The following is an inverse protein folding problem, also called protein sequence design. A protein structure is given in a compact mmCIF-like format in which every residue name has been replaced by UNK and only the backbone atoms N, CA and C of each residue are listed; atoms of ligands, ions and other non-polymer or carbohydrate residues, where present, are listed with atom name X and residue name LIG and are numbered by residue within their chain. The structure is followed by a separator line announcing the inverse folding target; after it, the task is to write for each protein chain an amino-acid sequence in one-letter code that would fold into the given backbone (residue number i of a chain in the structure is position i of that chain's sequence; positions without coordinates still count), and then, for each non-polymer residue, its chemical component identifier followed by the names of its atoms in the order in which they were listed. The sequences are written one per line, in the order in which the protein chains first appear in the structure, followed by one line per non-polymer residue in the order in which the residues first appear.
data_IF_362808686644
#
_entry.id   IF_362808686644
#
_cell.length_a   1.000
_cell.length_b   1.000
_cell.length_c   1.000
_cell.angle_alpha   90.00
_cell.angle_beta   90.00
_cell.angle_gamma   90.00
#
_symmetry.space_group_name_H-M   'P 1'
#
loop_
_entity.id
_entity.type
_entity.pdbx_description
1 polymer ?
#
# COMPACT_ATOMS: atom_id res chain seq x y z
N UNK A 1 17.66 16.99 -21.28
CA UNK A 1 17.01 15.94 -21.28
C UNK A 1 15.49 16.10 -20.41
N UNK A 2 14.25 15.96 -21.06
CA UNK A 2 13.21 15.83 -20.54
C UNK A 2 13.11 14.73 -19.61
N UNK A 3 12.95 14.61 -18.39
CA UNK A 3 12.32 13.49 -17.61
C UNK A 3 10.93 13.13 -17.69
N UNK A 4 10.91 12.31 -18.69
CA UNK A 4 9.31 11.70 -18.85
C UNK A 4 8.92 11.49 -17.57
N UNK A 5 7.73 11.97 -17.55
CA UNK A 5 6.81 11.55 -15.95
C UNK A 5 7.15 10.39 -16.11
N UNK A 6 7.14 9.93 -14.46
CA UNK A 6 7.44 8.54 -13.95
C UNK A 6 6.03 7.88 -14.28
N UNK A 7 4.84 8.19 -14.71
CA UNK A 7 3.84 7.99 -14.75
C UNK A 7 3.54 7.35 -15.90
N UNK A 8 4.79 7.65 -16.94
CA UNK A 8 4.67 7.21 -18.42
C UNK A 8 5.95 5.78 -18.55
N UNK A 9 6.42 5.97 -17.26
CA UNK A 9 7.22 4.25 -17.70
C UNK A 9 6.45 3.04 -16.80
N UNK A 10 6.62 2.52 -18.29
CA UNK A 10 5.99 0.99 -18.48
C UNK A 10 6.13 0.29 -17.42
N UNK A 11 6.99 0.09 -16.09
CA UNK A 11 7.16 -0.29 -14.74
C UNK A 11 6.24 -0.10 -13.95
N UNK A 12 5.68 1.20 -14.13
CA UNK A 12 4.55 2.01 -12.98
C UNK A 12 3.62 2.41 -13.84
N UNK A 13 2.98 2.43 -14.83
CA UNK A 13 2.09 3.09 -15.35
C UNK A 13 0.60 2.33 -14.98
N UNK A 14 0.94 1.14 -14.27
CA UNK A 14 -0.14 0.32 -14.50
C UNK A 14 -1.27 0.64 -13.11
N UNK A 15 0.13 1.39 -11.79
CA UNK A 15 -0.44 2.01 -10.98
C UNK A 15 -1.57 2.96 -10.27
N UNK A 16 -1.01 3.77 -12.12
CA UNK A 16 -1.89 4.78 -12.38
C UNK A 16 -3.30 4.79 -13.19
N UNK A 17 -3.34 3.33 -13.39
CA UNK A 17 -4.11 2.56 -14.10
C UNK A 17 -5.67 1.55 -12.86
N UNK A 18 -6.76 1.73 -14.02
CA UNK A 18 -7.83 0.73 -13.28
C UNK A 18 -7.21 -0.63 -13.44
N UNK A 19 -7.78 -1.30 -12.40
CA UNK A 19 -7.26 -2.56 -12.22
C UNK A 19 -8.02 -3.53 -13.25
N UNK A 20 -7.17 -4.78 -13.87
CA UNK A 20 -7.66 -5.60 -14.54
C UNK A 20 -9.04 -6.24 -13.80
N UNK A 21 -10.24 -7.34 -14.85
CA UNK A 21 -10.48 -8.27 -14.09
C UNK A 21 -10.18 -9.18 -13.53
N UNK A 22 -8.90 -9.63 -13.50
CA UNK A 22 -8.27 -10.86 -12.68
C UNK A 22 -7.74 -10.27 -11.56
N UNK A 23 -7.01 -9.04 -11.43
CA UNK A 23 -6.62 -8.45 -10.26
C UNK A 23 -8.14 -8.24 -9.43
N UNK A 24 -9.75 -8.15 -10.12
CA UNK A 24 -10.45 -7.72 -9.19
C UNK A 24 -11.31 -9.43 -8.45
N UNK A 25 -11.03 -10.36 -9.57
CA UNK A 25 -11.39 -11.34 -8.89
C UNK A 25 -10.44 -11.86 -7.72
N UNK A 26 -9.44 -11.66 -8.02
CA UNK A 26 -7.78 -11.82 -6.99
C UNK A 26 -8.90 -11.35 -5.70
N UNK A 27 -8.61 -10.35 -5.59
CA UNK A 27 -8.79 -9.65 -4.74
C UNK A 27 -10.36 -9.68 -3.96
N UNK A 28 -11.21 -10.22 -4.79
CA UNK A 28 -12.71 -10.48 -4.34
C UNK A 28 -12.79 -12.19 -3.30
N UNK A 29 -12.16 -12.91 -4.10
CA UNK A 29 -11.36 -13.75 -3.61
C UNK A 29 -10.46 -14.07 -2.39
N UNK A 30 -9.52 -13.25 -2.03
CA UNK A 30 -8.75 -12.57 -1.22
C UNK A 30 -9.39 -12.21 0.23
N UNK A 31 -10.34 -11.38 -0.17
CA UNK A 31 -11.15 -11.11 1.15
C UNK A 31 -12.61 -11.60 1.36
N UNK A 32 -13.04 -12.28 0.70
CA UNK A 32 -14.06 -13.92 1.24
C UNK A 32 -13.09 -14.13 1.97
N UNK A 33 -12.11 -15.32 1.54
CA UNK A 33 -11.17 -15.60 2.60
C UNK A 33 -10.93 -15.15 3.81
N UNK A 34 -10.04 -14.06 3.80
CA UNK A 34 -9.71 -12.91 4.90
C UNK A 34 -10.62 -12.69 6.20
N UNK A 35 -11.93 -12.30 5.52
CA UNK A 35 -13.01 -12.46 6.13
C UNK A 35 -13.36 -13.22 6.79
N UNK A 36 -13.61 -14.68 5.98
CA UNK A 36 -14.23 -15.75 6.96
C UNK A 36 -12.83 -16.12 7.84
N UNK A 37 -11.87 -16.39 7.49
CA UNK A 37 -10.63 -16.22 8.77
C UNK A 37 -11.01 -15.48 10.08
N UNK A 38 -11.10 -14.52 9.54
CA UNK A 38 -10.71 -13.27 10.83
C UNK A 38 -11.91 -12.89 11.48
N UNK A 39 -13.07 -13.59 10.92
CA UNK A 39 -14.43 -13.41 11.76
C UNK A 39 -15.15 -15.06 12.43
N UNK A 40 -14.00 -16.11 11.99
CA UNK A 40 -14.81 -17.45 12.39
C UNK A 40 -13.38 -18.14 13.25
N UNK A 41 -12.00 -18.16 12.00
CA UNK A 41 -10.84 -18.47 12.95
C UNK A 41 -10.07 -17.70 13.83
N UNK A 42 -9.78 -16.64 13.58
CA UNK A 42 -9.09 -15.99 14.24
C UNK A 42 -9.84 -14.61 14.77
N UNK A 43 -11.32 -14.62 15.36
CA UNK A 43 -11.80 -12.82 15.50
C UNK A 43 -10.85 -11.81 15.63
N UNK A 44 -11.03 -10.71 15.01
CA UNK A 44 -10.56 -9.81 15.29
C UNK A 44 -11.99 -8.32 16.08
N UNK A 45 -11.26 -8.09 16.84
CA UNK A 45 -12.27 -7.47 17.23
C UNK A 45 -11.28 -5.70 16.86
N UNK A 46 -12.75 -5.08 15.60
CA UNK A 46 -12.71 -3.32 15.31
C UNK A 46 -13.32 -2.53 16.18
N UNK A 47 -12.00 -1.35 16.97
CA UNK A 47 -12.61 -0.59 17.85
C UNK A 47 -12.23 1.12 17.14
N UNK A 48 -13.33 1.89 17.32
CA UNK A 48 -12.88 3.23 16.51
C UNK A 48 -13.19 3.29 14.99
N UNK A 49 -14.13 2.41 14.29
CA UNK A 49 -14.21 1.90 12.81
C UNK A 49 -14.89 3.69 12.13
N UNK A 50 -16.15 4.30 13.05
CA UNK A 50 -15.96 5.27 12.83
C UNK A 50 -15.49 6.41 12.43
N UNK A 51 -14.25 6.48 13.27
CA UNK A 51 -13.06 7.50 12.57
C UNK A 51 -12.78 7.33 11.14
N UNK A 52 -12.70 6.00 10.41
CA UNK A 52 -12.34 5.59 8.96
C UNK A 52 -12.99 7.57 8.23
N UNK A 53 -12.03 7.55 7.10
CA UNK A 53 -12.22 8.99 6.36
C UNK A 53 -13.74 8.09 5.67
N UNK A 54 -14.73 8.64 4.91
CA UNK A 54 -15.67 7.88 3.79
C UNK A 54 -15.51 8.37 2.72
N UNK A 55 -15.19 9.63 2.66
CA UNK A 55 -15.52 10.83 1.69
C UNK A 55 -14.07 10.90 0.87
N UNK A 56 -12.66 10.74 1.43
CA UNK A 56 -11.84 11.04 0.82
C UNK A 56 -10.32 9.79 1.34
N UNK A 57 -9.76 9.60 0.42
CA UNK A 57 -8.42 8.86 0.42
C UNK A 57 -8.01 9.20 1.73
N UNK A 58 -7.17 8.32 2.47
CA UNK A 58 -6.20 8.32 3.92
C UNK A 58 -4.83 7.50 3.47
N UNK A 59 -4.42 7.97 4.75
CA UNK A 59 -2.85 6.78 4.67
C UNK A 59 -3.60 6.16 5.75
N UNK A 60 -3.32 4.83 5.99
CA UNK A 60 -3.67 3.98 6.80
C UNK A 60 -2.00 3.68 7.54
N UNK A 61 -1.45 4.13 9.17
CA UNK A 61 -0.67 3.66 9.33
C UNK A 61 -0.78 3.23 10.59
N UNK A 62 0.49 1.75 10.17
CA UNK A 62 0.09 1.15 11.43
C UNK A 62 1.52 0.21 11.61
N UNK A 63 1.96 -0.67 12.56
CA UNK A 63 2.96 -1.04 13.40
C UNK A 63 2.60 -2.27 12.24
N UNK A 64 3.92 -3.23 12.14
CA UNK A 64 4.38 -4.22 10.87
C UNK A 64 5.06 -5.40 11.63
N UNK A 65 4.07 -6.45 12.54
CA UNK A 65 4.25 -7.94 13.18
C UNK A 65 4.49 -9.24 11.72
N UNK A 66 3.39 -8.88 11.41
CA UNK A 66 2.68 -9.98 10.41
C UNK A 66 2.41 -9.60 8.77
N UNK A 67 2.28 -10.97 7.91
CA UNK A 67 1.90 -10.87 6.78
C UNK A 67 0.46 -10.55 6.76
N UNK A 68 -0.13 -10.85 7.28
CA UNK A 68 -1.80 -10.85 7.70
C UNK A 68 -2.13 -9.20 8.14
N UNK A 69 -1.24 -8.55 8.47
CA UNK A 69 -1.55 -7.04 9.18
C UNK A 69 -2.35 -6.47 7.96
N UNK A 70 -2.05 -6.65 6.86
CA UNK A 70 -2.52 -6.01 5.56
C UNK A 70 -3.69 -6.99 5.60
N UNK A 71 -4.13 -7.91 5.56
CA UNK A 71 -5.46 -8.19 5.74
C UNK A 71 -6.17 -8.15 6.36
N UNK A 72 -5.72 -7.62 8.36
CA UNK A 72 -6.80 -7.34 9.36
C UNK A 72 -7.15 -5.86 9.31
N UNK A 73 -5.74 -5.08 8.49
CA UNK A 73 -6.01 -3.73 8.53
C UNK A 73 -7.18 -3.09 7.15
N UNK A 74 -7.06 -4.09 6.01
CA UNK A 74 -8.53 -3.99 4.66
C UNK A 74 -9.75 -4.39 5.79
N UNK A 75 -9.74 -5.71 6.87
CA UNK A 75 -11.11 -6.07 7.35
C UNK A 75 -11.55 -5.13 8.41
N UNK A 76 -10.48 -4.26 8.80
CA UNK A 76 -11.00 -3.50 9.95
C UNK A 76 -11.83 -2.08 9.39
N UNK A 77 -11.52 -1.50 8.24
CA UNK A 77 -11.90 -0.65 7.46
C UNK A 77 -13.31 -0.95 6.81
N UNK A 78 -13.51 -2.16 6.28
CA UNK A 78 -14.53 -2.89 5.20
C UNK A 78 -14.81 -2.90 3.92
N UNK A 79 -13.75 -2.25 3.50
CA UNK A 79 -13.07 -1.48 2.78
C UNK A 79 -12.44 -2.64 1.75
N UNK A 80 -12.99 -3.45 0.59
CA UNK A 80 -11.49 -4.22 -0.20
C UNK A 80 -10.02 -4.47 -0.20
N UNK A 81 -9.66 -5.35 -0.57
CA UNK A 81 -8.41 -5.40 -0.09
C UNK A 81 -7.53 -4.26 -1.69
N UNK A 82 -8.26 -4.21 -2.77
CA UNK A 82 -8.15 -3.47 -3.77
C UNK A 82 -7.83 -1.93 -3.45
N UNK A 83 -8.60 -2.15 -2.46
CA UNK A 83 -8.82 -0.53 -2.07
C UNK A 83 -7.04 0.23 -1.38
N UNK A 84 -6.63 -0.74 -0.86
CA UNK A 84 -5.10 -0.32 -0.34
C UNK A 84 -3.79 -0.81 -1.42
N UNK A 85 -3.28 0.24 -1.29
CA UNK A 85 -1.39 0.48 -1.84
C UNK A 85 -0.69 0.33 -0.86
N UNK A 86 0.45 -0.37 -0.71
CA UNK A 86 0.96 -0.61 0.19
C UNK A 86 2.84 0.06 -0.55
N UNK A 87 3.92 0.61 0.38
CA UNK A 87 4.99 1.07 0.06
C UNK A 87 5.96 0.32 0.23
N UNK A 88 6.40 -0.36 -0.88
CA UNK A 88 6.96 -1.32 -1.48
C UNK A 88 8.42 -1.11 -1.68
N UNK A 89 9.71 -1.91 -1.57
CA UNK A 89 10.92 -1.52 -1.68
C UNK A 89 11.20 -1.78 -3.07
N UNK A 90 11.98 -0.91 -3.92
CA UNK A 90 12.00 -1.12 -5.43
C UNK A 90 13.06 -1.80 -5.84
N UNK A 91 14.35 -1.93 -5.13
CA UNK A 91 15.14 -3.30 -4.95
C UNK A 91 14.54 -4.62 -5.41
N UNK A 92 13.70 -4.84 -4.20
CA UNK A 92 12.78 -6.38 -4.45
C UNK A 92 12.14 -6.80 -4.84
N UNK A 93 11.01 -5.57 -5.05
CA UNK A 93 9.93 -6.06 -5.91
C UNK A 93 9.73 -5.89 -7.58
N UNK A 94 10.46 -4.32 -7.55
CA UNK A 94 10.55 -4.06 -9.35
C UNK A 94 11.33 -4.35 -10.28
N UNK A 95 12.86 -4.71 -9.53
CA UNK A 95 13.84 -4.89 -10.33
C UNK A 95 13.94 -6.29 -11.03
N UNK A 96 13.14 -7.24 -10.13
CA UNK A 96 12.93 -8.58 -10.91
C UNK A 96 11.93 -8.78 -11.45
N UNK A 97 12.11 -9.10 -13.28
CA UNK A 97 10.67 -8.72 -13.89
C UNK A 97 10.12 -9.95 -13.64
N UNK A 98 10.09 -11.29 -12.98
CA UNK A 98 9.01 -12.15 -12.78
C UNK A 98 8.52 -11.33 -11.70
N UNK A 99 9.11 -11.14 -10.29
CA UNK A 99 8.32 -10.60 -9.38
C UNK A 99 7.47 -9.60 -9.97
N UNK A 100 7.77 -8.38 -10.78
CA UNK A 100 7.36 -7.38 -10.96
C UNK A 100 5.80 -7.45 -12.27
N UNK A 101 5.92 -8.58 -13.14
CA UNK A 101 5.04 -8.81 -13.74
C UNK A 101 4.06 -9.90 -12.76
N UNK A 102 4.24 -10.64 -11.90
CA UNK A 102 3.60 -11.63 -10.96
C UNK A 102 2.32 -10.74 -10.19
N UNK A 103 3.07 -10.19 -8.88
CA UNK A 103 2.64 -9.14 -8.18
C UNK A 103 1.67 -7.74 -8.70
N UNK A 104 1.93 -7.61 -9.94
CA UNK A 104 1.30 -6.45 -9.93
C UNK A 104 -0.09 -6.98 -10.52
N UNK A 105 -0.63 -8.18 -10.46
CA UNK A 105 -1.87 -8.57 -10.95
C UNK A 105 -2.37 -9.27 -9.58
N UNK A 106 -1.91 -9.00 -8.43
CA UNK A 106 -1.97 -9.52 -6.95
C UNK A 106 -2.27 -8.51 -6.06
N UNK A 107 -1.15 -7.62 -6.15
CA UNK A 107 -1.22 -6.83 -4.91
C UNK A 107 -0.93 -5.04 -5.30
N UNK A 108 -1.12 -4.31 -4.84
CA UNK A 108 -1.05 -2.76 -4.87
C UNK A 108 0.40 -2.20 -4.70
N UNK A 109 1.40 -2.79 -5.35
CA UNK A 109 2.85 -2.21 -4.82
C UNK A 109 2.84 -0.72 -5.37
N UNK A 110 3.20 0.20 -4.09
CA UNK A 110 4.15 1.35 -4.75
C UNK A 110 5.11 1.55 -4.43
N UNK A 111 6.53 1.91 -5.73
CA UNK A 111 8.18 1.45 -5.29
C UNK A 111 7.95 2.77 -4.25
N UNK A 112 8.96 2.44 -3.87
CA UNK A 112 10.15 3.59 -2.68
C UNK A 112 11.24 2.44 -2.54
N UNK A 113 12.47 3.70 -3.15
CA UNK A 113 13.82 3.47 -2.67
C UNK A 113 13.79 3.63 -0.90
N UNK A 114 14.87 2.53 -0.88
CA UNK A 114 15.63 2.45 0.58
C UNK A 114 16.66 3.25 0.72
N UNK A 115 17.65 3.49 -0.19
CA UNK A 115 18.70 3.99 -0.16
C UNK A 115 19.02 4.71 -1.70
N UNK A 116 19.08 5.86 -1.54
CA UNK A 116 19.72 6.83 -2.81
C UNK A 116 20.84 6.44 -3.24
N UNK A 117 20.63 5.54 -4.73
CA UNK A 117 21.50 5.87 -5.67
C UNK A 117 20.89 6.12 -6.97
N UNK A 118 21.93 6.29 -8.19
CA UNK A 118 21.45 6.99 -9.60
C UNK A 118 20.41 6.32 -10.09
N UNK A 119 20.01 5.13 -9.74
CA UNK A 119 18.84 4.64 -10.47
C UNK A 119 17.48 4.68 -9.57
N UNK A 120 17.95 4.99 -8.27
CA UNK A 120 16.59 4.96 -7.33
C UNK A 120 15.39 6.16 -8.21
N UNK A 121 14.30 5.97 -7.20
CA UNK A 121 13.29 6.40 -7.47
C UNK A 121 13.37 7.47 -6.39
N UNK A 122 13.57 9.24 -6.58
CA UNK A 122 13.30 9.98 -5.34
C UNK A 122 11.77 10.10 -4.78
N UNK A 123 11.85 10.58 -3.71
CA UNK A 123 10.97 10.73 -3.22
C UNK A 123 9.62 11.63 -3.98
N UNK A 124 9.90 12.04 -4.71
CA UNK A 124 9.08 13.38 -5.52
C UNK A 124 8.41 11.66 -6.53
N UNK A 125 8.87 11.08 -7.13
CA UNK A 125 8.54 10.04 -8.26
C UNK A 125 7.55 8.96 -7.31
N UNK A 126 7.30 8.80 -5.90
CA UNK A 126 7.21 8.08 -5.22
C UNK A 126 5.72 8.47 -4.64
N UNK A 127 5.71 9.83 -4.19
CA UNK A 127 4.53 10.57 -4.35
C UNK A 127 3.67 10.47 -5.45
N UNK A 128 4.13 10.82 -6.51
CA UNK A 128 3.98 10.91 -7.67
C UNK A 128 3.04 9.91 -8.42
N UNK A 129 3.33 8.99 -7.74
CA UNK A 129 3.06 7.50 -8.72
C UNK A 129 1.90 7.26 -6.85
N UNK A 130 2.03 7.76 -5.84
CA UNK A 130 1.20 7.69 -4.15
C UNK A 130 -0.32 8.14 -5.14
N UNK A 131 -0.20 9.64 -5.07
CA UNK A 131 -1.07 10.53 -5.48
C UNK A 131 -1.97 10.07 -6.68
N UNK A 132 -0.91 9.27 -8.04
CA UNK A 132 -2.26 9.03 -9.16
C UNK A 132 -2.87 7.71 -8.58
N UNK A 133 -2.39 7.02 -7.69
CA UNK A 133 -2.62 5.48 -7.06
C UNK A 133 -3.80 6.16 -6.14
N UNK A 134 -4.05 7.41 -5.23
CA UNK A 134 -5.09 7.47 -4.65
C UNK A 134 -6.22 8.76 -5.26
N UNK A 135 -6.09 9.27 -6.59
CA UNK A 135 -6.87 9.86 -7.32
C UNK A 135 -7.83 9.17 -7.73
N UNK A 136 -7.17 7.73 -8.07
CA UNK A 136 -8.28 6.56 -8.49
C UNK A 136 -9.38 6.30 -7.20
N UNK A 137 -8.95 6.64 -5.92
CA UNK A 137 -10.42 6.91 -5.05
C UNK A 137 -9.95 5.29 -4.13
N UNK A 138 -8.64 5.05 -4.29
CA UNK A 138 -7.77 4.61 -3.38
C UNK A 138 -6.57 4.78 -2.15
N UNK A 139 -6.47 4.34 -1.21
CA UNK A 139 -6.02 4.20 -0.01
C UNK A 139 -4.44 3.94 0.10
N UNK A 140 -3.39 4.31 0.89
CA UNK A 140 -2.39 3.80 1.00
C UNK A 140 -2.09 3.18 2.50
N UNK A 141 -1.20 2.24 2.46
CA UNK A 141 -0.99 1.30 3.75
C UNK A 141 0.54 1.69 4.18
N UNK A 142 0.96 2.34 5.28
CA UNK A 142 1.94 2.64 5.76
C UNK A 142 2.71 2.27 6.67
N UNK A 143 3.43 1.06 6.89
CA UNK A 143 4.47 0.77 8.33
C UNK A 143 5.72 1.48 8.53
N UNK A 144 5.47 2.62 9.62
CA UNK A 144 6.29 3.45 9.72
C UNK A 144 7.79 3.09 10.47
N UNK A 145 7.94 1.66 10.79
CA UNK A 145 9.09 0.90 10.86
C UNK A 145 9.96 1.06 9.90
N UNK A 146 9.30 0.30 8.82
CA UNK A 146 9.64 0.35 7.81
C UNK A 146 10.48 -1.34 7.51
N UNK A 147 10.30 -2.57 8.26
CA UNK A 147 10.30 -3.72 8.41
C UNK A 147 9.89 -4.71 9.27
N UNK A 148 8.95 -5.39 9.24
CA UNK A 148 8.52 -6.36 10.15
C UNK A 148 9.52 -6.31 11.52
N UNK A 149 9.10 -6.01 12.87
CA UNK A 149 9.46 -6.10 13.93
C UNK A 149 9.78 -7.80 14.90
N UNK A 150 10.25 -7.84 15.81
CA UNK A 150 9.71 -8.62 16.61
C UNK A 150 8.21 -8.68 17.19
N UNK A 151 7.46 -10.04 17.51
CA UNK A 151 6.48 -10.07 18.03
C UNK A 151 6.68 -9.46 19.50
N UNK A 152 5.17 -8.58 19.70
CA UNK A 152 5.04 -8.25 20.77
C UNK A 152 5.97 -6.51 21.45
N UNK A 153 7.03 -6.22 19.79
CA UNK A 153 7.69 -5.01 20.08
C UNK A 153 7.20 -4.41 19.41
N UNK A 154 6.96 -2.40 19.92
CA UNK A 154 6.90 -1.50 18.09
C UNK A 154 8.22 -1.18 18.43
N UNK A 155 8.50 -0.90 16.82
CA UNK A 155 9.97 -0.18 16.51
C UNK A 155 9.58 1.24 16.67
N UNK A 156 10.92 1.50 16.34
CA UNK A 156 10.85 3.26 16.18
C UNK A 156 10.12 3.55 14.90
N UNK A 157 9.08 4.47 15.12
CA UNK A 157 8.51 5.10 13.69
C UNK A 157 9.39 6.54 12.96
N UNK A 158 9.03 6.13 11.85
CA UNK A 158 10.28 6.84 10.72
C UNK A 158 9.34 7.98 10.21
N UNK A 159 9.50 9.29 10.21
CA UNK A 159 9.12 10.82 10.01
C UNK A 159 7.84 10.10 8.21
N UNK A 160 8.42 9.42 7.38
CA UNK A 160 7.85 8.99 6.13
C UNK A 160 6.37 8.89 6.22
N UNK A 161 5.16 8.59 7.01
CA UNK A 161 3.86 8.45 6.70
C UNK A 161 3.42 10.24 6.77
N UNK A 162 3.91 11.11 8.03
CA UNK A 162 3.54 12.56 8.03
C UNK A 162 4.16 13.28 6.84
N UNK A 163 5.46 12.66 6.32
CA UNK A 163 5.95 12.90 5.04
C UNK A 163 4.87 13.03 3.31
N UNK A 164 4.65 11.88 3.61
CA UNK A 164 3.53 11.63 2.59
C UNK A 164 2.22 11.70 2.83
N UNK A 165 1.69 12.53 4.20
CA UNK A 165 0.30 13.27 4.53
C UNK A 165 0.41 14.32 3.97
N UNK A 166 1.53 14.99 4.41
CA UNK A 166 2.05 16.70 3.91
C UNK A 166 1.86 16.64 2.36
N UNK A 167 2.79 16.17 1.89
CA UNK A 167 2.74 16.13 0.27
C UNK A 167 1.60 15.80 -0.14
N UNK A 168 0.86 14.85 0.20
CA UNK A 168 -0.29 14.52 -0.43
C UNK A 168 -1.35 15.00 -0.12
N UNK A 169 -1.60 15.60 0.84
CA UNK A 169 -2.81 16.44 1.02
C UNK A 169 -3.90 15.52 1.64
N UNK A 170 -3.33 14.32 2.28
CA UNK A 170 -4.52 13.51 2.97
C UNK A 170 -4.24 13.51 4.34
N UNK A 171 -5.45 13.17 5.40
CA UNK A 171 -5.26 12.38 6.67
C UNK A 171 -4.92 11.22 6.58
N UNK A 172 -4.15 11.29 7.97
CA UNK A 172 -3.90 9.72 8.64
C UNK A 172 -4.85 9.33 9.62
N UNK A 173 -4.74 7.74 9.46
CA UNK A 173 -5.81 6.57 10.54
C UNK A 173 -4.46 6.17 11.50
#
# INVERSE_FOLDING_TARGET
FMKYSILEDPRYKHIAEPKSILFQIFSFIFDLYANTVLTFYSPVKVIGRENIPKNEPFIFVSNHNSHMDIAILAYSTRMGYEKFGFLAAKDYWFDNNFRRRFFKNLINLIPISRKPNPESLDLDDTMTLSKAFMDLGNNIIIFPEGSRGEVGKIQRFRKGAVKFSMGLDVPIL
#
